data_IF_074117035584
#
_entry.id   IF_074117035584
#
_cell.length_a   1.000
_cell.length_b   1.000
_cell.length_c   1.000
_cell.angle_alpha   90.00
_cell.angle_beta   90.00
_cell.angle_gamma   90.00
#
_symmetry.space_group_name_H-M   'P 1'
#
loop_
_entity.id
_entity.type
_entity.pdbx_description
1 polymer ?
#
# COMPACT_ATOMS: atom_id res chain seq x y z
N UNK A 1 -36.59 8.52 -6.03
CA UNK A 1 -35.17 8.69 -6.16
C UNK A 1 -34.23 8.53 -5.76
N UNK A 2 -33.92 7.95 -4.34
CA UNK A 2 -33.11 8.53 -3.15
C UNK A 2 -32.76 7.34 -3.08
N UNK A 3 -32.69 6.02 -2.15
CA UNK A 3 -32.44 5.27 -1.88
C UNK A 3 -31.72 4.17 -2.48
N UNK A 4 -32.19 3.79 -3.76
CA UNK A 4 -30.99 3.11 -4.61
C UNK A 4 -29.96 3.59 -4.83
N UNK A 5 -30.00 4.84 -5.31
CA UNK A 5 -28.32 5.66 -5.62
C UNK A 5 -27.77 6.08 -4.09
N UNK A 6 -28.54 5.36 -3.05
CA UNK A 6 -27.56 5.84 -1.69
C UNK A 6 -26.64 4.75 -1.77
N UNK A 7 -27.58 3.72 -2.43
CA UNK A 7 -26.87 2.16 -1.96
C UNK A 7 -25.99 1.88 -2.64
N UNK A 8 -26.01 2.50 -3.98
CA UNK A 8 -24.96 2.43 -4.80
C UNK A 8 -24.17 2.86 -4.94
N UNK A 9 -23.95 4.57 -4.15
CA UNK A 9 -22.87 5.36 -3.65
C UNK A 9 -22.06 4.85 -2.13
N UNK A 10 -22.32 4.35 -1.46
CA UNK A 10 -21.87 3.44 0.12
C UNK A 10 -21.44 2.30 -1.07
N UNK A 11 -21.99 1.33 -1.44
CA UNK A 11 -20.75 0.29 -2.27
C UNK A 11 -20.27 0.17 -3.49
N UNK A 12 -20.26 1.64 -3.80
CA UNK A 12 -18.77 2.51 -4.57
C UNK A 12 -17.77 2.80 -4.08
N UNK A 13 -17.77 3.27 -2.73
CA UNK A 13 -16.98 4.00 -1.72
C UNK A 13 -16.91 2.72 -1.13
N UNK A 14 -17.01 1.89 -0.68
CA UNK A 14 -16.28 0.38 -0.21
C UNK A 14 -15.60 0.13 -0.77
N UNK A 15 -16.18 -0.41 -2.94
CA UNK A 15 -15.45 -0.80 -3.52
C UNK A 15 -14.38 -0.35 -3.73
N UNK A 16 -14.15 1.41 -3.58
CA UNK A 16 -13.10 2.29 -4.02
C UNK A 16 -11.50 1.93 -2.82
N UNK A 17 -12.13 1.77 -1.73
CA UNK A 17 -11.85 1.37 -0.33
C UNK A 17 -10.95 0.37 -0.44
N UNK A 18 -11.59 -0.92 -0.88
CA UNK A 18 -11.03 -1.92 -1.23
C UNK A 18 -9.73 -1.96 -2.12
N UNK A 19 -10.53 -1.24 -3.47
CA UNK A 19 -9.47 -1.09 -3.94
C UNK A 19 -8.11 -0.38 -4.09
N UNK A 20 -8.21 0.71 -2.65
CA UNK A 20 -6.90 1.24 -2.87
C UNK A 20 -6.32 0.04 -1.18
N UNK A 21 -7.15 -0.65 -0.65
CA UNK A 21 -6.48 -1.67 0.28
C UNK A 21 -5.67 -2.65 -0.58
N UNK A 22 -5.90 -2.94 -1.65
CA UNK A 22 -5.20 -4.05 -2.59
C UNK A 22 -4.29 -3.17 -3.05
N UNK A 23 -4.34 -1.88 -3.74
CA UNK A 23 -3.52 -1.19 -4.02
C UNK A 23 -2.35 -1.00 -3.32
N UNK A 24 -2.74 -0.35 -2.38
CA UNK A 24 -1.50 -0.31 -1.22
C UNK A 24 -0.54 -1.29 -0.45
N UNK A 25 -1.24 -2.25 -0.53
CA UNK A 25 -0.78 -3.63 -0.37
C UNK A 25 0.67 -4.22 -1.48
N UNK A 26 0.18 -4.10 -2.88
CA UNK A 26 0.74 -4.35 -3.77
C UNK A 26 1.74 -3.48 -4.38
N UNK A 27 1.84 -2.20 -3.78
CA UNK A 27 2.65 -1.11 -4.11
C UNK A 27 3.83 -1.08 -2.91
N UNK A 28 3.11 -1.32 -1.59
CA UNK A 28 4.19 -1.44 0.16
C UNK A 28 5.45 -2.28 -0.39
N UNK A 29 4.70 -3.49 -0.81
CA UNK A 29 5.19 -5.14 -0.87
C UNK A 29 6.35 -4.68 -2.52
N UNK A 30 6.12 -4.21 -3.40
CA UNK A 30 6.61 -4.03 -4.69
C UNK A 30 7.94 -3.46 -4.15
N UNK A 31 7.42 -2.26 -3.43
CA UNK A 31 8.49 -0.92 -3.38
C UNK A 31 9.37 -1.99 -2.40
N UNK A 32 9.16 -2.44 -1.40
CA UNK A 32 9.93 -2.69 -0.95
C UNK A 32 11.10 -4.44 -1.10
N UNK A 33 10.12 -4.96 -1.97
CA UNK A 33 10.77 -6.14 -2.92
C UNK A 33 11.93 -5.13 -3.74
N UNK A 34 11.32 -4.02 -4.48
CA UNK A 34 12.76 -3.68 -5.39
C UNK A 34 13.68 -2.96 -4.83
N UNK A 35 13.38 -2.29 -3.79
CA UNK A 35 13.99 -1.34 -2.60
C UNK A 35 15.47 -2.01 -2.49
N UNK A 36 15.06 -3.58 -1.89
CA UNK A 36 15.80 -4.62 -1.63
C UNK A 36 16.93 -5.09 -2.20
N UNK A 37 16.61 -5.30 -3.37
CA UNK A 37 17.65 -5.81 -4.60
C UNK A 37 18.06 -4.66 -5.69
N UNK A 38 17.61 -3.10 -5.51
CA UNK A 38 17.85 -2.12 -5.78
C UNK A 38 19.55 -1.20 -5.76
N UNK A 39 20.42 -0.72 -6.54
CA UNK A 39 21.73 -0.07 -6.60
C UNK A 39 20.53 1.49 -5.41
N UNK A 40 21.46 2.13 -4.74
CA UNK A 40 21.48 3.34 -4.42
C UNK A 40 20.31 4.31 -5.02
N UNK A 41 20.84 4.52 -6.54
CA UNK A 41 19.94 5.79 -7.22
C UNK A 41 18.76 5.10 -7.06
N UNK A 42 18.12 4.00 -7.48
CA UNK A 42 17.13 3.39 -7.43
C UNK A 42 16.38 3.33 -6.42
N UNK A 43 17.17 2.59 -5.33
CA UNK A 43 16.40 2.87 -4.00
C UNK A 43 16.07 4.19 -3.56
N UNK A 44 16.47 5.72 -3.84
CA UNK A 44 16.24 6.65 -3.91
C UNK A 44 14.78 6.97 -4.45
N UNK A 45 14.75 6.48 -5.56
CA UNK A 45 13.87 6.84 -6.92
C UNK A 45 12.62 6.28 -6.11
N UNK A 46 12.78 5.02 -5.55
CA UNK A 46 11.80 3.95 -4.94
C UNK A 46 11.08 4.76 -3.45
N UNK A 47 12.06 5.37 -2.63
CA UNK A 47 11.47 6.27 -1.32
C UNK A 47 10.99 7.29 -2.09
N UNK A 48 11.40 8.14 -2.95
CA UNK A 48 11.02 9.25 -3.55
C UNK A 48 9.39 9.43 -3.99
N UNK A 49 9.47 8.05 -5.04
CA UNK A 49 8.33 7.54 -5.73
C UNK A 49 7.38 7.17 -4.91
N UNK A 50 7.61 6.93 -3.76
CA UNK A 50 6.24 6.13 -2.64
C UNK A 50 5.74 7.48 -2.02
N UNK A 51 6.78 8.16 -1.66
CA UNK A 51 6.45 9.65 -0.85
C UNK A 51 5.71 9.98 -1.88
N UNK A 52 5.92 10.10 -2.84
CA UNK A 52 5.39 11.62 -4.15
C UNK A 52 3.53 10.56 -4.63
N UNK A 53 3.83 9.41 -4.31
CA UNK A 53 2.10 8.44 -4.89
C UNK A 53 1.55 9.06 -3.44
N UNK A 54 2.52 8.96 -2.18
CA UNK A 54 1.88 9.53 -0.95
C UNK A 54 0.66 10.83 -1.11
N UNK A 55 1.44 11.73 -1.57
CA UNK A 55 1.13 13.17 -1.51
C UNK A 55 0.20 13.40 -2.60
N UNK A 56 0.28 12.35 -3.84
CA UNK A 56 -0.69 12.64 -4.97
C UNK A 56 -1.99 12.10 -4.67
N UNK A 57 -2.16 10.93 -3.85
CA UNK A 57 -3.30 10.42 -3.45
C UNK A 57 -3.50 11.22 -2.15
N UNK A 58 -3.07 12.30 -1.34
CA UNK A 58 -3.63 13.35 -0.79
C UNK A 58 -4.02 14.32 -1.27
N UNK A 59 -3.86 14.32 -2.32
CA UNK A 59 -4.85 15.65 -3.59
C UNK A 59 -5.89 14.89 -4.17
N UNK A 60 -5.71 13.57 -4.89
CA UNK A 60 -6.98 13.40 -5.38
C UNK A 60 -7.79 12.26 -5.24
N UNK A 61 -7.07 11.64 -3.68
CA UNK A 61 -8.15 10.24 -3.43
C UNK A 61 -8.80 10.86 -2.25
N UNK A 62 -9.98 10.39 -2.11
CA UNK A 62 -11.14 10.84 -0.61
C UNK A 62 -9.88 10.27 0.84
N UNK A 63 -10.29 10.76 1.65
CA UNK A 63 -9.81 10.64 2.86
C UNK A 63 -9.54 8.85 3.54
N UNK A 64 -11.01 8.31 3.18
CA UNK A 64 -11.02 7.05 3.64
C UNK A 64 -10.08 6.20 2.83
N UNK A 65 -10.22 6.33 1.21
CA UNK A 65 -9.51 5.72 0.35
C UNK A 65 -7.62 5.63 0.54
N UNK A 66 -7.48 6.79 0.72
CA UNK A 66 -6.10 7.22 1.34
C UNK A 66 -5.52 6.52 2.40
N UNK A 67 -6.38 6.40 3.31
CA UNK A 67 -6.27 6.13 4.51
C UNK A 67 -5.91 4.41 4.25
N UNK A 68 -6.82 3.88 3.38
CA UNK A 68 -6.99 2.24 3.47
C UNK A 68 -5.72 2.07 2.55
N UNK A 69 -5.17 2.44 1.62
CA UNK A 69 -4.02 2.40 0.62
C UNK A 69 -2.69 2.16 1.98
N UNK A 70 -2.72 3.79 2.53
CA UNK A 70 -1.61 3.65 3.71
C UNK A 70 -1.46 2.53 4.40
N UNK A 71 -2.68 2.00 5.35
CA UNK A 71 -2.90 1.08 6.13
C UNK A 71 -2.27 -0.47 5.50
N UNK A 72 -2.52 -0.37 4.34
CA UNK A 72 -2.40 -1.36 3.83
C UNK A 72 -0.85 -1.42 2.87
N UNK A 73 -0.58 -0.30 3.08
CA UNK A 73 0.99 -0.40 1.86
C UNK A 73 2.31 -0.54 3.10
N UNK A 74 1.85 -0.18 4.34
CA UNK A 74 2.14 0.12 5.75
C UNK A 74 2.29 -1.53 6.36
N UNK A 75 1.12 -2.08 6.43
CA UNK A 75 1.19 -3.76 6.39
C UNK A 75 2.14 -4.73 6.06
N UNK A 76 1.88 -4.32 4.27
CA UNK A 76 2.73 -4.88 3.63
C UNK A 76 4.40 -5.01 3.67
N UNK A 77 4.78 -3.32 4.12
CA UNK A 77 6.29 -3.32 4.20
C UNK A 77 6.34 -4.24 5.72
N UNK A 78 5.93 -4.15 6.72
CA UNK A 78 5.93 -4.50 7.92
C UNK A 78 6.30 -5.88 7.86
N UNK A 79 5.10 -6.84 7.17
CA UNK A 79 5.42 -8.40 6.64
C UNK A 79 6.43 -8.72 5.80
N UNK A 80 6.96 -8.11 5.00
CA UNK A 80 8.34 -8.21 4.57
C UNK A 80 9.48 -7.91 5.71
N UNK A 81 9.67 -7.47 6.23
CA UNK A 81 10.23 -7.64 7.52
C UNK A 81 10.28 -8.41 8.71
N UNK A 82 8.71 -8.96 8.83
CA UNK A 82 8.31 -9.97 9.60
C UNK A 82 9.50 -11.12 8.74
N UNK A 83 8.91 -11.16 7.74
CA UNK A 83 9.12 -12.78 6.94
C UNK A 83 10.67 -13.09 6.97
N UNK A 84 11.72 -12.11 6.66
CA UNK A 84 12.67 -12.22 6.97
C UNK A 84 13.49 -12.55 8.48
N UNK A 85 12.70 -12.10 9.68
CA UNK A 85 13.29 -12.85 10.99
C UNK A 85 12.81 -14.23 11.07
N UNK A 86 11.80 -14.52 10.31
CA UNK A 86 11.07 -16.11 10.43
C UNK A 86 12.77 -17.14 9.50
N UNK A 87 12.87 -16.49 8.36
CA UNK A 87 13.70 -17.13 7.22
C UNK A 87 15.36 -17.03 8.28
N UNK A 88 15.51 -16.18 9.10
CA UNK A 88 16.71 -16.01 9.69
C UNK A 88 16.69 -16.39 10.93
N UNK A 89 15.52 -17.39 11.44
CA UNK A 89 15.54 -18.50 12.56
C UNK A 89 15.20 -19.91 12.33
N UNK A 90 15.26 -19.91 10.84
CA UNK A 90 14.69 -21.45 10.45
C UNK A 90 15.83 -21.76 10.24
N UNK A 91 17.32 -21.11 9.97
CA UNK A 91 18.74 -22.26 9.98
C UNK A 91 19.17 -22.43 11.01
N UNK A 92 19.16 -23.76 11.38
CA UNK A 92 19.79 -24.37 12.10
C UNK A 92 21.44 -24.47 11.68
N UNK A 93 22.01 -23.53 12.87
CA UNK A 93 23.64 -24.19 13.36
C UNK A 93 23.78 -25.63 13.67
#
# INVERSE_FOLDING_TARGET
MGTFMEVLSVIGFVIRALGFAVLGFAVGRFTMDAYKKAVWQLQIALAVGFFALLVGLTNYASPASMGMFAVAAGAAMIMSFAAKKEEASEEPK
#
